data_IF_577961070558
#
_entry.id   IF_577961070558
#
_cell.length_a   1.000
_cell.length_b   1.000
_cell.length_c   1.000
_cell.angle_alpha   90.00
_cell.angle_beta   90.00
_cell.angle_gamma   90.00
#
_symmetry.space_group_name_H-M   'P 1'
#
loop_
_entity.id
_entity.type
_entity.pdbx_description
1 polymer ?
#
# COMPACT_ATOMS: atom_id res chain seq x y z
N UNK A 1 -22.95 4.59 -10.15
CA UNK A 1 -22.85 5.94 -10.74
C UNK A 1 -22.74 7.21 -10.29
N UNK A 2 -21.50 7.94 -9.59
CA UNK A 2 -22.18 9.21 -9.41
C UNK A 2 -22.37 10.15 -10.09
N UNK A 3 -23.23 10.65 -9.64
CA UNK A 3 -24.29 11.49 -10.58
C UNK A 3 -23.51 13.01 -10.03
N UNK A 4 -22.45 13.40 -10.85
CA UNK A 4 -21.79 14.81 -10.42
C UNK A 4 -22.48 15.73 -11.39
N UNK A 5 -23.58 16.46 -11.29
CA UNK A 5 -23.27 17.81 -11.84
C UNK A 5 -22.49 18.86 -12.40
N UNK A 6 -22.74 18.94 -13.26
CA UNK A 6 -22.23 19.87 -14.23
C UNK A 6 -20.54 20.26 -13.66
N UNK A 7 -21.42 21.36 -12.90
CA UNK A 7 -20.55 22.00 -11.53
C UNK A 7 -19.17 21.81 -11.21
N UNK A 8 -19.51 20.07 -10.74
CA UNK A 8 -18.67 19.14 -10.07
C UNK A 8 -17.85 18.85 -11.73
N UNK A 9 -17.97 18.62 -12.45
CA UNK A 9 -17.37 17.96 -13.77
C UNK A 9 -16.17 18.88 -13.90
N UNK A 10 -16.73 20.23 -14.25
CA UNK A 10 -15.78 21.42 -14.51
C UNK A 10 -14.40 21.79 -13.31
N UNK A 11 -15.22 21.69 -11.82
CA UNK A 11 -13.81 21.67 -10.65
C UNK A 11 -13.21 20.39 -10.49
N UNK A 12 -13.44 19.21 -10.95
CA UNK A 12 -12.66 17.65 -11.50
C UNK A 12 -11.72 18.09 -12.48
N UNK A 13 -12.27 18.53 -13.90
CA UNK A 13 -11.68 18.87 -14.86
C UNK A 13 -10.41 19.60 -14.51
N UNK A 14 -10.62 20.69 -13.70
CA UNK A 14 -9.57 22.43 -13.44
C UNK A 14 -8.39 21.21 -12.43
N UNK A 15 -9.20 20.44 -11.58
CA UNK A 15 -8.28 19.48 -10.63
C UNK A 15 -7.29 18.66 -11.22
N UNK A 16 -8.06 18.14 -12.33
CA UNK A 16 -6.77 16.90 -13.07
C UNK A 16 -6.19 17.79 -14.03
N UNK A 17 -6.35 19.10 -14.49
CA UNK A 17 -5.45 19.58 -15.68
C UNK A 17 -4.22 20.39 -14.50
N UNK A 18 -4.49 20.53 -13.43
CA UNK A 18 -3.26 21.19 -12.38
C UNK A 18 -2.53 19.76 -11.86
N UNK A 19 -2.94 19.09 -11.62
CA UNK A 19 -2.37 17.43 -11.19
C UNK A 19 -1.44 16.56 -12.37
N UNK A 20 -1.40 17.13 -13.47
CA UNK A 20 -0.44 16.15 -14.47
C UNK A 20 0.66 16.39 -14.01
N UNK A 21 1.45 16.44 -13.20
CA UNK A 21 2.79 16.45 -12.09
C UNK A 21 2.51 15.06 -12.04
N UNK A 22 3.19 14.11 -12.95
CA UNK A 22 3.44 12.77 -12.50
C UNK A 22 3.43 12.24 -11.23
N UNK A 23 2.91 11.27 -10.51
CA UNK A 23 3.37 11.13 -9.24
C UNK A 23 4.89 10.89 -9.30
N UNK A 24 5.43 11.67 -8.78
CA UNK A 24 7.28 11.66 -8.76
C UNK A 24 7.43 10.59 -7.44
N UNK A 25 7.71 9.53 -8.03
CA UNK A 25 8.14 7.88 -7.70
C UNK A 25 8.61 7.92 -6.59
N UNK A 26 7.90 7.97 -4.89
CA UNK A 26 7.93 8.40 -4.25
C UNK A 26 9.26 7.24 -3.38
N UNK A 27 10.33 7.90 -3.06
CA UNK A 27 11.11 6.51 -2.64
C UNK A 27 10.33 5.61 -1.86
N UNK A 28 10.64 4.56 -1.84
CA UNK A 28 10.43 3.12 -1.20
C UNK A 28 10.57 3.51 0.22
N UNK A 29 9.71 3.74 1.28
CA UNK A 29 9.75 3.73 2.61
C UNK A 29 10.76 2.26 3.39
N UNK A 30 11.23 2.99 3.74
CA UNK A 30 13.16 1.45 4.24
C UNK A 30 12.26 1.52 5.78
N UNK A 31 12.31 0.26 6.80
CA UNK A 31 11.77 -0.31 7.37
C UNK A 31 13.48 -0.09 8.16
N UNK A 32 13.34 0.48 9.38
CA UNK A 32 14.46 0.60 9.91
C UNK A 32 15.65 -0.83 10.67
N UNK A 33 16.92 -0.86 10.90
CA UNK A 33 17.37 -2.25 10.95
C UNK A 33 16.51 -2.87 12.09
N UNK A 34 16.13 -2.08 13.36
CA UNK A 34 15.34 -2.29 14.71
C UNK A 34 14.34 -3.17 14.55
N UNK A 35 13.34 -2.42 13.96
CA UNK A 35 11.95 -3.22 13.62
C UNK A 35 12.24 -4.48 12.42
N UNK A 36 13.03 -4.56 12.24
CA UNK A 36 13.36 -5.64 11.33
C UNK A 36 13.90 -6.75 12.22
N UNK A 37 14.48 -6.72 12.85
CA UNK A 37 15.32 -7.41 14.01
C UNK A 37 13.88 -7.74 15.07
N UNK A 38 13.11 -6.93 14.98
CA UNK A 38 11.90 -7.34 16.50
C UNK A 38 10.90 -8.34 15.86
N UNK A 39 10.92 -7.99 14.29
CA UNK A 39 10.47 -9.44 13.10
C UNK A 39 10.86 -10.50 13.89
N UNK A 40 11.80 -10.43 12.89
CA UNK A 40 12.71 -11.37 13.47
C UNK A 40 12.69 -12.51 14.78
N UNK A 41 12.43 -11.58 15.58
CA UNK A 41 12.29 -12.28 16.98
C UNK A 41 10.69 -13.13 16.93
N UNK A 42 9.81 -12.57 16.04
CA UNK A 42 7.97 -12.85 16.27
C UNK A 42 8.32 -13.94 15.58
N UNK A 43 8.28 -14.94 16.55
CA UNK A 43 8.69 -16.81 15.53
C UNK A 43 7.05 -16.94 16.08
N UNK A 44 6.62 -17.11 16.49
CA UNK A 44 4.93 -17.84 16.96
C UNK A 44 4.01 -17.00 16.79
N UNK A 45 4.27 -15.91 16.45
CA UNK A 45 2.77 -14.83 16.01
C UNK A 45 3.48 -13.92 14.44
N UNK A 46 2.14 -14.32 13.46
CA UNK A 46 2.12 -13.42 12.49
C UNK A 46 2.46 -12.28 12.53
N UNK A 47 2.85 -11.81 11.69
CA UNK A 47 3.75 -10.07 12.19
C UNK A 47 3.54 -9.48 10.93
N UNK A 48 3.55 -8.73 10.46
CA UNK A 48 3.95 -7.67 9.45
C UNK A 48 3.78 -5.86 9.81
N UNK A 49 4.87 -5.30 8.57
CA UNK A 49 5.12 -3.70 8.85
C UNK A 49 4.44 -2.97 8.08
N UNK A 50 3.61 -2.42 8.65
CA UNK A 50 3.16 -1.19 7.19
C UNK A 50 3.56 0.27 7.57
N UNK A 51 3.64 0.65 6.42
CA UNK A 51 4.19 2.26 5.94
C UNK A 51 3.10 3.15 6.05
N UNK A 52 3.49 4.49 5.88
CA UNK A 52 2.22 5.84 6.15
C UNK A 52 1.26 5.45 5.20
N UNK A 53 1.70 5.03 3.99
CA UNK A 53 0.35 4.80 2.99
C UNK A 53 -0.23 3.42 2.98
N UNK A 54 -0.28 2.49 4.03
CA UNK A 54 -0.69 1.22 4.17
C UNK A 54 0.30 0.09 3.38
N UNK A 55 1.45 0.78 2.89
CA UNK A 55 2.14 -0.55 2.22
C UNK A 55 2.96 -1.37 3.06
N UNK A 56 3.35 -2.37 2.60
CA UNK A 56 3.58 -3.61 3.75
C UNK A 56 5.42 -3.65 3.22
N UNK A 57 5.76 -3.29 3.96
CA UNK A 57 7.23 -2.46 4.04
C UNK A 57 8.35 -4.05 5.05
N UNK A 58 7.42 -5.19 5.67
CA UNK A 58 8.20 -6.19 5.92
C UNK A 58 7.30 -7.23 6.55
N UNK A 59 7.61 -8.24 6.33
CA UNK A 59 6.83 -9.37 7.24
C UNK A 59 7.61 -10.50 7.62
N UNK A 60 7.25 -11.42 8.70
CA UNK A 60 8.32 -12.37 9.38
C UNK A 60 7.53 -13.75 8.50
N UNK A 61 7.88 -14.80 8.04
CA UNK A 61 7.48 -16.31 7.57
C UNK A 61 6.17 -16.35 7.90
N UNK A 62 5.79 -16.81 9.08
CA UNK A 62 4.56 -16.77 9.12
C UNK A 62 3.72 -15.85 8.73
N UNK A 63 3.54 -14.40 8.73
CA UNK A 63 2.74 -13.72 8.06
C UNK A 63 2.80 -14.08 6.81
N UNK A 64 3.76 -14.60 5.88
CA UNK A 64 3.83 -15.16 4.64
C UNK A 64 3.03 -16.13 4.16
N UNK A 65 2.78 -17.17 4.75
CA UNK A 65 2.56 -18.64 5.16
C UNK A 65 0.88 -18.25 5.52
N UNK A 66 0.60 -17.24 6.18
CA UNK A 66 -0.97 -17.11 6.56
C UNK A 66 -1.70 -16.22 5.72
N UNK A 67 -0.96 -14.98 5.26
CA UNK A 67 -1.71 -13.76 4.14
C UNK A 67 -1.86 -14.77 3.16
N UNK A 68 -0.25 -14.15 2.29
CA UNK A 68 0.03 -14.14 1.26
C UNK A 68 1.45 -14.37 1.04
N UNK A 69 2.40 -14.79 0.15
CA UNK A 69 3.44 -14.50 -0.05
C UNK A 69 3.99 -13.27 -0.36
N UNK A 70 4.12 -12.26 0.19
CA UNK A 70 4.61 -10.66 0.03
C UNK A 70 5.66 -10.75 -1.06
N UNK A 71 6.54 -11.51 -1.07
CA UNK A 71 7.76 -11.17 -1.89
C UNK A 71 7.33 -11.33 -2.95
N UNK A 72 6.33 -12.32 -3.65
CA UNK A 72 5.84 -12.00 -4.83
C UNK A 72 5.71 -11.00 -5.86
N UNK A 73 4.68 -9.81 -4.92
CA UNK A 73 3.74 -8.86 -5.02
C UNK A 73 5.04 -7.62 -5.35
N UNK A 74 4.90 -6.91 -6.23
CA UNK A 74 5.75 -5.94 -6.65
C UNK A 74 5.43 -5.25 -5.58
N UNK A 75 6.44 -3.93 -5.28
CA UNK A 75 6.37 -3.64 -3.73
C UNK A 75 5.49 -2.31 -4.13
N UNK A 76 5.13 -1.76 -5.12
CA UNK A 76 4.51 -0.68 -6.00
C UNK A 76 2.71 -1.19 -5.31
N UNK A 77 2.46 -3.08 -5.27
CA UNK A 77 1.64 -3.30 -5.52
C UNK A 77 1.16 -4.09 -3.89
N UNK A 78 2.09 -4.19 -3.26
CA UNK A 78 2.36 -3.79 -1.81
C UNK A 78 1.29 -3.49 -0.81
N UNK A 79 -0.17 -3.09 -0.94
CA UNK A 79 -0.40 -2.05 -0.14
C UNK A 79 -1.97 -2.88 0.49
N UNK A 80 -1.61 -3.07 1.77
CA UNK A 80 -2.49 -3.36 2.63
C UNK A 80 -4.41 -3.45 2.61
N UNK A 81 -4.91 -2.09 1.97
CA UNK A 81 -5.95 -1.85 1.36
C UNK A 81 -6.41 -2.89 0.08
N UNK A 82 -5.29 -2.79 -0.58
CA UNK A 82 -5.45 -3.28 -1.83
C UNK A 82 -5.49 -4.76 -1.97
N UNK A 83 -4.49 -5.52 -0.75
CA UNK A 83 -4.90 -7.02 -0.52
C UNK A 83 -5.85 -7.40 0.32
N UNK A 84 -6.85 -6.62 1.38
CA UNK A 84 -8.29 -6.61 1.87
C UNK A 84 -9.15 -6.42 1.11
N UNK A 85 -9.20 -5.53 0.37
CA UNK A 85 -10.65 -5.43 -0.22
C UNK A 85 -10.93 -6.00 -1.45
N UNK A 86 -12.10 -6.83 -1.57
CA UNK A 86 -12.58 -7.85 -2.16
C UNK A 86 -13.63 -7.05 -3.92
N UNK A 87 -12.84 -5.86 -4.17
CA UNK A 87 -13.77 -5.17 -5.29
C UNK A 87 -13.25 -5.46 -6.33
N UNK A 88 -13.86 -5.85 -7.24
CA UNK A 88 -13.54 -7.08 -8.37
C UNK A 88 -13.16 -5.67 -9.31
N UNK A 89 -12.16 -5.22 -10.21
CA UNK A 89 -12.30 -4.34 -10.78
C UNK A 89 -13.26 -4.10 -12.02
#
# INVERSE_FOLDING_TARGET
>A
MLRLDDDQRDYLLELAGKESARPRRQKAQKVRPQIRRLLDTLTDVPAFVLGRRMDILAWNPLAAALITDFSQIPQHQRNYVRLLSPIPR
#
